data_IF_626516192059
#
_entry.id   IF_626516192059
#
_cell.length_a   1.000
_cell.length_b   1.000
_cell.length_c   1.000
_cell.angle_alpha   90.00
_cell.angle_beta   90.00
_cell.angle_gamma   90.00
#
_symmetry.space_group_name_H-M   'P 1'
#
loop_
_entity.id
_entity.type
_entity.pdbx_description
1 polymer ?
#
# COMPACT_ATOMS: atom_id res chain seq x y z
N UNK A 1 -0.07 -1.76 -27.04
CA UNK A 1 0.50 -0.39 -26.26
C UNK A 1 -0.53 -0.12 -25.49
N UNK A 2 -0.21 0.23 -23.92
CA UNK A 2 -0.93 0.66 -23.26
C UNK A 2 -0.02 1.34 -22.38
N UNK A 3 -0.18 3.03 -22.45
CA UNK A 3 0.96 3.67 -21.75
C UNK A 3 0.31 3.61 -20.04
N UNK A 4 1.18 3.23 -19.38
CA UNK A 4 1.49 3.34 -17.99
C UNK A 4 0.67 4.47 -17.70
N UNK A 5 -0.76 4.85 -16.62
CA UNK A 5 -0.94 6.33 -16.43
C UNK A 5 -0.62 6.78 -15.45
N UNK A 6 -0.12 8.10 -15.49
CA UNK A 6 0.64 8.82 -14.16
C UNK A 6 -0.31 8.83 -13.20
N UNK A 7 -0.53 8.16 -12.10
CA UNK A 7 -1.82 8.28 -11.31
C UNK A 7 -0.85 9.85 -10.34
N UNK A 8 -1.82 10.73 -9.90
CA UNK A 8 -1.91 11.41 -9.23
C UNK A 8 -2.16 11.36 -7.99
N UNK A 9 -0.82 10.67 -7.09
CA UNK A 9 -0.99 10.48 -5.78
C UNK A 9 -1.80 11.32 -4.87
N UNK A 10 -2.50 11.45 -4.44
CA UNK A 10 -3.78 12.41 -3.31
C UNK A 10 -2.24 12.96 -2.62
N UNK A 11 -2.13 13.70 -2.12
CA UNK A 11 -0.93 14.64 -1.70
C UNK A 11 -1.49 14.26 0.00
N UNK A 12 -0.91 13.35 0.12
CA UNK A 12 -1.04 13.24 2.03
C UNK A 12 0.29 13.87 2.95
N UNK A 13 -0.32 15.07 3.53
CA UNK A 13 0.52 16.29 4.25
C UNK A 13 1.70 15.67 5.05
N UNK A 14 2.75 15.78 4.64
CA UNK A 14 3.63 14.08 4.37
C UNK A 14 4.41 15.79 5.57
N UNK A 15 5.65 14.84 6.92
CA UNK A 15 6.34 15.05 7.48
C UNK A 15 7.21 15.32 7.21
N UNK A 16 7.94 16.63 7.23
CA UNK A 16 8.93 17.82 6.74
C UNK A 16 10.36 16.75 6.01
N UNK A 17 10.44 16.65 4.58
CA UNK A 17 11.00 15.55 4.09
C UNK A 17 12.46 15.82 4.47
N UNK A 18 13.01 16.95 5.05
CA UNK A 18 14.44 17.25 5.29
C UNK A 18 15.26 16.18 6.58
N UNK A 19 14.81 15.60 7.48
CA UNK A 19 15.67 14.45 7.64
C UNK A 19 15.90 13.33 7.22
N UNK A 20 15.48 12.70 6.22
CA UNK A 20 15.91 11.50 5.48
C UNK A 20 15.97 11.63 4.15
N UNK A 21 15.97 12.93 3.51
CA UNK A 21 16.22 13.39 1.97
C UNK A 21 17.53 13.16 1.88
N UNK A 22 18.26 12.28 0.84
CA UNK A 22 19.83 12.35 0.89
C UNK A 22 20.05 13.20 -0.14
N UNK A 23 21.13 13.43 -0.31
CA UNK A 23 21.53 14.53 -1.48
C UNK A 23 22.02 13.27 -2.55
N UNK A 24 21.52 13.57 -4.05
CA UNK A 24 22.28 12.89 -4.41
C UNK A 24 23.23 12.92 -5.12
N UNK A 25 24.12 13.69 -4.82
CA UNK A 25 25.49 13.45 -5.13
C UNK A 25 26.45 12.54 -4.28
N UNK A 26 25.48 12.16 -3.24
CA UNK A 26 26.45 11.42 -2.47
C UNK A 26 26.20 9.78 -2.59
N UNK A 27 25.05 9.80 -3.78
CA UNK A 27 24.47 8.23 -4.22
C UNK A 27 25.67 7.68 -5.05
N UNK A 28 26.38 6.43 -4.35
CA UNK A 28 27.54 6.11 -4.64
C UNK A 28 28.06 4.40 -4.60
N UNK A 29 29.29 3.97 -4.89
CA UNK A 29 29.82 2.37 -4.51
C UNK A 29 29.50 2.44 -2.93
N UNK A 30 28.76 1.64 -2.09
CA UNK A 30 28.32 1.67 -0.71
C UNK A 30 26.92 1.77 -0.51
N UNK A 31 26.01 2.15 -1.56
CA UNK A 31 24.84 2.44 -1.92
C UNK A 31 24.07 1.67 -2.56
N UNK A 32 22.62 1.55 -1.85
CA UNK A 32 21.61 0.65 -2.97
C UNK A 32 20.55 1.50 -3.10
N UNK A 33 20.61 2.30 -4.62
CA UNK A 33 19.08 3.17 -4.92
C UNK A 33 17.90 2.42 -5.35
N UNK A 34 16.69 2.54 -4.48
CA UNK A 34 15.69 1.59 -5.55
C UNK A 34 14.45 2.46 -5.41
N UNK A 35 14.26 2.13 -6.52
CA UNK A 35 13.27 3.10 -7.21
C UNK A 35 11.86 2.21 -6.77
N UNK A 36 10.96 2.74 -6.33
CA UNK A 36 9.29 2.68 -5.81
C UNK A 36 8.76 4.06 -6.15
N UNK A 37 8.37 5.00 -6.91
CA UNK A 37 8.13 6.35 -7.26
C UNK A 37 6.20 5.94 -6.86
N UNK A 38 5.85 5.53 -6.17
CA UNK A 38 4.13 5.13 -5.92
C UNK A 38 3.38 5.23 -4.66
N UNK A 39 2.21 5.44 -4.43
CA UNK A 39 1.53 5.53 -3.66
C UNK A 39 1.64 4.34 -2.53
N UNK A 40 0.95 4.75 -1.40
CA UNK A 40 0.63 4.12 0.44
C UNK A 40 0.88 2.58 0.17
N UNK A 41 -0.22 1.94 -0.92
CA UNK A 41 -0.07 0.28 -0.76
C UNK A 41 1.07 -0.25 -1.64
N UNK A 42 1.45 0.50 -2.55
CA UNK A 42 2.91 0.51 -3.29
C UNK A 42 3.69 0.38 -2.68
N UNK A 43 4.08 1.31 -1.31
CA UNK A 43 5.37 1.14 -1.05
C UNK A 43 5.05 -0.03 0.00
N UNK A 44 3.92 -0.05 0.64
CA UNK A 44 3.72 -1.46 1.92
C UNK A 44 4.18 -2.58 1.07
N UNK A 45 3.91 -2.91 -0.47
CA UNK A 45 4.28 -3.93 -0.73
C UNK A 45 5.70 -4.35 -1.10
N UNK A 46 6.63 -3.12 -0.81
CA UNK A 46 8.10 -2.73 -0.90
C UNK A 46 8.60 -3.44 0.32
N UNK A 47 8.30 -3.56 1.42
CA UNK A 47 8.86 -3.62 2.75
C UNK A 47 9.63 -5.04 2.76
N UNK A 48 8.42 -6.13 2.57
CA UNK A 48 9.24 -7.25 2.57
C UNK A 48 10.48 -7.60 1.15
N UNK A 49 10.77 -7.09 -0.24
CA UNK A 49 11.65 -7.40 -0.68
C UNK A 49 12.73 -5.81 0.03
N UNK A 50 12.25 -5.10 0.23
CA UNK A 50 13.49 -4.14 0.94
C UNK A 50 14.18 -4.75 2.14
N UNK A 51 13.63 -5.67 2.80
CA UNK A 51 14.36 -6.39 3.85
C UNK A 51 14.98 -7.29 3.41
N UNK A 52 14.52 -7.65 1.96
CA UNK A 52 15.56 -8.92 1.41
C UNK A 52 16.83 -7.88 0.92
N UNK A 53 16.64 -7.00 0.41
CA UNK A 53 17.65 -6.17 -0.19
C UNK A 53 18.83 -5.32 1.26
N UNK A 54 18.44 -5.33 2.12
CA UNK A 54 19.07 -5.27 2.92
C UNK A 54 20.18 -6.40 3.57
N UNK A 55 18.82 -7.96 3.31
CA UNK A 55 20.32 -9.17 3.54
C UNK A 55 21.09 -9.20 2.38
N UNK A 56 20.83 -8.97 1.39
CA UNK A 56 21.67 -9.12 -0.20
C UNK A 56 22.91 -8.37 0.02
N UNK A 57 22.56 -7.00 0.63
CA UNK A 57 23.90 -6.08 1.07
C UNK A 57 23.78 -5.21 2.47
N UNK A 58 23.69 -6.06 3.75
CA UNK A 58 24.05 -5.68 4.84
C UNK A 58 24.73 -4.33 5.31
N UNK A 59 26.12 -4.01 4.39
CA UNK A 59 26.61 -2.78 4.84
C UNK A 59 26.29 -1.74 3.92
N UNK A 60 25.67 -1.84 2.50
CA UNK A 60 25.15 -0.42 2.39
C UNK A 60 23.74 0.29 2.92
N UNK A 61 24.24 1.81 2.62
CA UNK A 61 23.01 2.13 2.68
C UNK A 61 21.87 2.13 1.77
N UNK A 62 20.56 2.22 2.33
CA UNK A 62 19.00 1.75 1.18
C UNK A 62 18.88 2.92 1.48
N UNK A 63 18.94 3.76 -0.28
CA UNK A 63 17.96 5.00 -0.35
C UNK A 63 17.06 4.70 -1.50
N UNK A 64 16.24 5.13 -0.76
CA UNK A 64 14.68 4.75 -1.69
C UNK A 64 14.31 6.03 -2.23
N UNK A 65 14.10 6.37 -3.43
CA UNK A 65 13.66 7.45 -4.41
C UNK A 65 11.69 6.80 -5.13
N UNK A 66 11.27 7.52 -4.05
CA UNK A 66 9.71 7.96 -3.73
C UNK A 66 9.28 8.94 -3.20
N UNK A 67 8.03 9.14 -3.69
CA UNK A 67 7.09 10.59 -3.07
C UNK A 67 7.77 10.46 -1.08
N UNK A 68 8.22 12.21 -1.12
CA UNK A 68 8.85 12.61 -0.02
C UNK A 68 7.97 11.94 1.26
N UNK A 69 6.54 11.93 1.62
CA UNK A 69 6.17 11.48 2.26
C UNK A 69 6.06 10.38 3.23
N UNK A 70 5.92 9.72 1.47
CA UNK A 70 6.11 8.33 1.84
C UNK A 70 7.48 7.53 2.11
N UNK A 71 8.21 8.05 1.66
CA UNK A 71 9.55 8.12 1.62
C UNK A 71 10.44 8.10 3.25
N UNK A 72 9.50 8.97 3.84
CA UNK A 72 10.32 9.90 5.05
C UNK A 72 9.08 8.47 6.01
N UNK A 73 8.14 8.49 5.67
CA UNK A 73 7.35 7.37 7.04
C UNK A 73 8.51 5.76 6.83
N UNK A 74 8.62 5.27 5.56
CA UNK A 74 9.58 3.97 5.33
C UNK A 74 10.65 4.43 6.60
N UNK A 75 11.21 5.09 6.51
CA UNK A 75 12.60 5.33 6.41
C UNK A 75 12.40 5.59 8.60
N UNK A 76 11.20 6.86 8.71
CA UNK A 76 11.00 6.64 10.07
C UNK A 76 10.79 5.32 10.48
N UNK A 77 10.37 4.46 9.84
CA UNK A 77 9.85 2.75 10.51
C UNK A 77 11.23 2.06 10.13
N UNK A 78 12.19 2.35 9.81
CA UNK A 78 13.40 2.05 9.84
C UNK A 78 14.17 0.53 8.38
N UNK A 79 12.99 0.79 7.52
CA UNK A 79 13.06 0.02 6.56
C UNK A 79 14.03 0.41 5.74
N UNK A 80 13.97 1.78 5.67
CA UNK A 80 15.61 2.19 4.80
C UNK A 80 16.30 3.20 5.02
N UNK A 81 17.24 3.39 4.74
CA UNK A 81 18.03 4.34 5.24
C UNK A 81 17.78 5.80 4.95
N UNK A 82 17.53 6.30 3.67
CA UNK A 82 17.11 7.45 3.32
C UNK A 82 16.66 7.78 2.43
N UNK A 83 15.96 8.74 1.55
CA UNK A 83 15.10 9.02 0.97
C UNK A 83 15.58 9.91 -0.81
N UNK A 84 15.81 9.66 -1.81
CA UNK A 84 15.94 10.57 -2.75
C UNK A 84 14.48 10.96 -3.29
N UNK A 85 13.67 12.46 -2.79
CA UNK A 85 12.25 12.41 -3.51
C UNK A 85 12.07 12.71 -4.33
N UNK A 86 10.85 11.60 -5.22
CA UNK A 86 10.58 11.59 -6.67
C UNK A 86 9.12 11.38 -6.77
N UNK A 87 8.49 12.46 -7.46
CA UNK A 87 7.04 12.27 -7.45
C UNK A 87 6.56 11.06 -8.55
N UNK A 88 7.42 10.49 -8.94
CA UNK A 88 6.80 9.19 -9.77
C UNK A 88 7.79 9.05 -10.67
N UNK A 89 7.46 7.94 -12.01
CA UNK A 89 8.88 8.40 -13.02
C UNK A 89 8.94 9.60 -13.68
N UNK A 90 9.91 10.10 -13.37
CA UNK A 90 10.51 11.02 -13.93
C UNK A 90 11.88 10.87 -13.94
N UNK A 91 13.19 11.50 -14.84
CA UNK A 91 14.30 11.85 -14.11
C UNK A 91 14.63 12.01 -13.06
N UNK A 92 15.75 10.99 -12.55
CA UNK A 92 16.46 11.14 -11.40
C UNK A 92 17.87 11.92 -11.53
N UNK A 93 17.85 12.74 -10.52
CA UNK A 93 18.51 13.70 -10.02
C UNK A 93 20.19 12.58 -10.88
N UNK A 94 21.02 13.81 -10.99
CA UNK A 94 22.64 13.39 -11.10
C UNK A 94 23.33 12.70 -10.28
N UNK A 95 23.56 11.48 -10.26
CA UNK A 95 24.54 10.80 -9.55
C UNK A 95 26.19 10.61 -9.33
N UNK A 96 26.63 10.11 -8.65
CA UNK A 96 28.17 9.97 -8.93
C UNK A 96 27.94 8.59 -9.73
N UNK A 97 27.31 7.83 -9.35
CA UNK A 97 27.17 5.91 -10.05
C UNK A 97 27.90 5.31 -9.42
N UNK A 98 28.44 4.54 -9.51
CA UNK A 98 28.92 2.99 -8.95
C UNK A 98 28.00 2.33 -8.17
N UNK A 99 26.77 2.83 -7.63
CA UNK A 99 25.73 2.37 -6.65
C UNK A 99 25.08 0.47 -7.19
N UNK A 100 24.63 0.14 -6.34
CA UNK A 100 23.47 -0.87 -6.80
C UNK A 100 21.91 -0.70 -7.26
N UNK A 101 21.81 -0.56 -7.83
CA UNK A 101 20.19 -0.09 -8.60
C UNK A 101 19.31 -1.25 -8.12
N UNK A 102 17.98 -0.94 -7.85
CA UNK A 102 16.95 -2.05 -7.92
C UNK A 102 15.57 -1.58 -8.22
N UNK A 103 14.86 -2.23 -9.33
CA UNK A 103 13.81 -1.99 -10.03
C UNK A 103 12.60 -2.51 -9.14
N UNK A 104 11.91 -1.91 -8.02
CA UNK A 104 10.65 -2.35 -7.58
C UNK A 104 9.36 -1.71 -8.23
N UNK A 105 9.11 -0.48 -9.40
CA UNK A 105 8.33 0.27 -9.57
C UNK A 105 7.31 -0.45 -10.83
N UNK A 106 8.11 -1.00 -11.74
CA UNK A 106 7.60 -2.02 -12.64
C UNK A 106 8.53 -2.49 -13.22
N UNK A 107 7.48 -3.50 -14.53
CA UNK A 107 8.32 -4.09 -15.49
C UNK A 107 9.04 -3.43 -16.63
N UNK A 108 9.23 -1.96 -16.56
CA UNK A 108 9.84 -1.08 -17.64
C UNK A 108 9.44 -1.08 -18.33
N UNK A 109 10.14 -0.69 -20.14
CA UNK A 109 11.18 -0.27 -19.62
C UNK A 109 11.42 1.39 -19.09
N UNK A 110 10.45 1.95 -19.12
CA UNK A 110 11.09 3.52 -18.69
C UNK A 110 11.54 3.24 -17.51
N UNK A 111 10.78 2.72 -16.34
CA UNK A 111 11.33 2.54 -14.89
C UNK A 111 13.44 2.43 -14.69
N UNK A 112 13.39 1.17 -16.12
CA UNK A 112 14.64 0.42 -15.62
C UNK A 112 15.74 1.48 -16.35
N UNK A 113 15.09 2.30 -17.41
CA UNK A 113 16.04 3.71 -18.09
C UNK A 113 16.59 4.49 -17.50
N UNK A 114 15.52 5.13 -16.61
CA UNK A 114 15.52 6.07 -15.40
C UNK A 114 17.00 5.45 -14.23
N UNK A 115 16.34 4.16 -13.90
CA UNK A 115 17.82 3.68 -13.02
C UNK A 115 18.97 3.68 -13.63
N UNK A 116 19.14 2.98 -14.80
CA UNK A 116 20.58 2.86 -15.58
C UNK A 116 21.26 4.24 -15.63
N UNK A 117 20.32 5.34 -16.07
CA UNK A 117 20.58 6.61 -16.65
C UNK A 117 21.55 7.38 -15.26
N UNK A 118 21.23 6.60 -14.03
CA UNK A 118 22.30 6.33 -12.73
C UNK A 118 23.50 5.84 -12.74
N UNK A 119 23.48 5.23 -13.89
CA UNK A 119 25.03 4.86 -14.00
C UNK A 119 25.67 3.99 -12.61
N UNK A 120 24.51 2.82 -11.99
CA UNK A 120 24.77 1.82 -11.09
C UNK A 120 25.75 1.10 -12.01
N UNK A 121 26.29 0.18 -11.17
CA UNK A 121 27.39 -0.56 -11.03
C UNK A 121 26.78 -2.26 -11.59
N UNK A 122 25.18 -2.16 -10.87
CA UNK A 122 24.29 -3.44 -11.28
C UNK A 122 23.26 -3.02 -11.01
N UNK A 123 22.32 -3.87 -11.38
CA UNK A 123 20.64 -3.38 -11.76
C UNK A 123 19.97 -4.60 -11.38
N UNK A 124 18.95 -4.38 -10.51
CA UNK A 124 18.49 -5.56 -9.81
C UNK A 124 16.61 -5.37 -10.63
N UNK A 125 16.68 -5.80 -11.39
CA UNK A 125 15.20 -5.73 -12.79
C UNK A 125 14.44 -6.98 -13.16
N UNK A 126 13.53 -6.73 -13.55
CA UNK A 126 12.55 -7.99 -14.32
C UNK A 126 13.29 -7.46 -15.44
N UNK A 127 13.66 -8.67 -16.70
CA UNK A 127 13.51 -8.60 -17.83
C UNK A 127 12.72 -7.27 -18.69
N UNK A 128 13.79 -6.88 -19.16
CA UNK A 128 12.99 -5.23 -19.99
C UNK A 128 14.33 -5.26 -21.32
N UNK A 129 13.68 -6.23 -22.11
CA UNK A 129 14.95 -6.40 -23.35
C UNK A 129 15.19 -4.31 -24.31
N UNK A 130 13.94 -3.96 -24.10
CA UNK A 130 13.35 -2.40 -24.88
C UNK A 130 14.46 -1.33 -23.76
N UNK A 131 14.67 -2.06 -22.79
CA UNK A 131 15.55 -1.42 -21.90
C UNK A 131 17.29 -1.76 -21.73
N UNK A 132 17.66 -2.57 -22.71
CA UNK A 132 18.79 -3.14 -22.91
C UNK A 132 19.12 -3.93 -21.37
N UNK A 133 18.41 -4.54 -20.51
CA UNK A 133 18.09 -5.10 -19.65
C UNK A 133 17.76 -6.49 -19.53
N UNK A 134 18.78 -7.50 -19.07
CA UNK A 134 18.29 -9.02 -18.80
C UNK A 134 17.77 -9.18 -17.10
N UNK A 135 16.84 -10.24 -17.31
CA UNK A 135 16.33 -10.43 -15.68
C UNK A 135 15.58 -11.29 -15.86
N UNK A 136 14.76 -11.82 -14.30
CA UNK A 136 14.12 -13.00 -14.70
C UNK A 136 12.60 -12.16 -15.18
N UNK A 137 11.52 -13.34 -16.01
CA UNK A 137 10.52 -12.83 -16.34
C UNK A 137 9.77 -12.54 -15.44
N UNK A 138 8.70 -11.17 -16.29
CA UNK A 138 7.69 -10.73 -15.58
C UNK A 138 6.48 -11.63 -16.01
N UNK A 139 5.96 -11.98 -14.58
CA UNK A 139 4.56 -12.59 -14.88
C UNK A 139 3.33 -11.31 -14.00
N UNK A 140 2.72 -11.79 -15.56
CA UNK A 140 1.42 -10.69 -14.86
C UNK A 140 0.39 -10.95 -13.83
N UNK A 141 0.05 -12.70 -13.57
CA UNK A 141 -0.88 -12.92 -12.26
C UNK A 141 -0.48 -13.13 -11.43
N UNK A 142 1.25 -12.78 -10.98
CA UNK A 142 1.51 -12.95 -9.76
C UNK A 142 1.09 -11.56 -9.19
N UNK A 143 0.98 -12.54 -7.50
CA UNK A 143 1.05 -11.89 -6.55
C UNK A 143 1.53 -10.52 -6.04
N UNK A 144 1.46 -9.01 -6.15
CA UNK A 144 3.03 -8.02 -5.71
C UNK A 144 3.99 -8.73 -4.62
N UNK A 145 3.38 -8.48 -3.68
CA UNK A 145 4.41 -8.74 -2.84
C UNK A 145 5.07 -10.26 -3.15
N UNK A 146 4.82 -10.72 -3.74
CA UNK A 146 5.71 -12.30 -3.80
C UNK A 146 5.93 -12.24 -4.91
N UNK A 147 5.84 -11.11 -5.90
CA UNK A 147 6.63 -10.60 -7.20
C UNK A 147 8.09 -10.01 -6.88
N UNK A 148 7.86 -9.37 -6.16
CA UNK A 148 9.12 -8.92 -5.77
C UNK A 148 10.05 -9.07 -4.72
N UNK A 149 9.16 -10.09 -3.57
CA UNK A 149 10.00 -10.97 -3.18
C UNK A 149 11.12 -12.02 -4.13
N UNK A 150 10.22 -12.64 -4.93
CA UNK A 150 10.90 -13.05 -6.38
C UNK A 150 11.98 -12.73 -6.95
N UNK A 151 11.82 -11.37 -6.89
CA UNK A 151 13.03 -10.76 -7.82
C UNK A 151 14.06 -10.73 -6.79
N UNK A 152 14.11 -10.09 -5.76
CA UNK A 152 14.90 -9.58 -4.94
C UNK A 152 15.82 -10.95 -4.31
N UNK A 153 15.06 -11.72 -3.97
CA UNK A 153 15.33 -13.21 -3.73
C UNK A 153 16.56 -14.17 -4.54
N UNK A 154 15.77 -14.04 -5.88
CA UNK A 154 16.61 -14.59 -7.12
C UNK A 154 18.17 -13.84 -7.28
N UNK A 155 18.32 -12.27 -6.85
CA UNK A 155 19.93 -11.60 -6.80
C UNK A 155 20.36 -12.20 -5.62
N UNK A 156 19.51 -12.78 -4.61
CA UNK A 156 20.62 -12.93 -3.12
C UNK A 156 20.17 -12.70 -1.78
N UNK A 157 19.14 -11.63 -2.21
CA UNK A 157 18.45 -11.23 -0.85
C UNK A 157 17.17 -11.97 0.06
N UNK A 158 17.55 -13.29 0.55
CA UNK A 158 16.17 -14.16 0.79
C UNK A 158 15.12 -13.40 1.90
N UNK A 159 13.51 -13.04 0.87
CA UNK A 159 12.78 -12.46 1.84
C UNK A 159 11.24 -13.50 1.43
N UNK A 160 10.06 -13.10 1.95
CA UNK A 160 9.18 -13.36 1.61
C UNK A 160 8.07 -12.78 1.74
N UNK A 161 6.83 -13.02 2.10
CA UNK A 161 5.13 -12.53 2.60
C UNK A 161 5.30 -12.00 3.81
N UNK A 162 6.22 -13.03 4.94
CA UNK A 162 6.12 -12.80 6.34
C UNK A 162 6.79 -11.58 6.78
N UNK A 163 8.19 -11.05 5.63
CA UNK A 163 8.36 -9.66 6.21
C UNK A 163 7.88 -8.62 5.63
N UNK A 164 6.61 -8.63 5.35
CA UNK A 164 5.41 -7.36 5.28
C UNK A 164 5.20 -6.96 6.68
N UNK A 165 5.34 -7.83 8.04
CA UNK A 165 5.19 -7.64 8.58
C UNK A 165 5.71 -6.50 9.62
N UNK A 166 5.21 -4.87 10.10
CA UNK A 166 6.21 -4.11 11.02
C UNK A 166 6.01 -4.42 12.16
N UNK A 167 4.71 -5.29 13.02
CA UNK A 167 4.46 -5.89 13.82
C UNK A 167 3.91 -6.85 14.36
N UNK A 168 4.30 -7.73 15.29
CA UNK A 168 2.89 -8.72 15.48
C UNK A 168 1.54 -8.50 15.67
N UNK A 169 0.80 -9.43 15.68
CA UNK A 169 -0.52 -9.65 15.91
C UNK A 169 -0.69 -8.86 17.52
N UNK A 170 -1.32 -8.23 17.91
CA UNK A 170 -1.80 -7.77 19.01
C UNK A 170 -2.94 -7.31 19.28
N UNK A 171 -3.88 -8.62 20.14
CA UNK A 171 -5.94 -8.24 20.47
C UNK A 171 -5.54 -6.91 20.95
N UNK A 172 -6.65 -6.10 20.10
CA UNK A 172 -7.01 -4.92 20.18
C UNK A 172 -7.51 -4.69 21.91
N UNK A 173 -7.32 -3.33 22.51
CA UNK A 173 -8.33 -3.32 23.35
C UNK A 173 -9.82 -3.52 23.37
N UNK A 174 -10.75 -3.74 24.52
CA UNK A 174 -12.04 -4.35 24.47
C UNK A 174 -12.89 -2.85 24.03
N UNK A 175 -12.23 -1.57 24.66
CA UNK A 175 -12.53 -0.23 23.89
C UNK A 175 -12.35 0.54 22.42
N UNK A 176 -11.54 -0.33 21.96
CA UNK A 176 -10.80 -0.31 20.46
C UNK A 176 -11.65 0.47 19.57
N UNK A 177 -11.89 1.22 18.91
CA UNK A 177 -12.73 1.80 17.11
C UNK A 177 -12.70 0.89 16.61
N UNK A 178 -13.71 0.80 15.78
CA UNK A 178 -13.40 -0.11 14.05
C UNK A 178 -13.26 1.50 13.04
N UNK A 179 -12.29 0.94 12.55
CA UNK A 179 -11.95 2.29 11.75
C UNK A 179 -12.53 1.80 10.67
N UNK A 180 -13.37 2.83 9.77
CA UNK A 180 -14.14 3.03 8.54
C UNK A 180 -12.69 4.21 7.86
N UNK A 181 -12.53 3.66 6.38
CA UNK A 181 -11.92 4.14 5.71
C UNK A 181 -12.49 4.32 4.17
N UNK A 182 -13.51 4.92 3.78
CA UNK A 182 -14.31 4.87 2.26
C UNK A 182 -14.20 5.55 1.08
N UNK A 183 -12.70 6.20 1.58
CA UNK A 183 -11.78 6.48 0.34
C UNK A 183 -11.13 5.58 -0.72
N UNK A 184 -10.87 6.04 -1.83
CA UNK A 184 -10.44 5.38 -2.94
C UNK A 184 -9.26 6.31 -3.98
N UNK A 185 -8.27 6.04 -4.31
CA UNK A 185 -8.00 6.95 -5.67
C UNK A 185 -8.90 7.46 -6.76
N UNK A 186 -9.56 6.04 -6.90
CA UNK A 186 -10.37 6.01 -8.58
C UNK A 186 -12.14 5.88 -7.91
N UNK A 187 -13.00 6.35 -8.93
CA UNK A 187 -14.55 6.22 -8.54
C UNK A 187 -14.83 4.35 -8.34
N UNK A 188 -13.80 4.00 -9.45
CA UNK A 188 -13.73 2.58 -9.79
C UNK A 188 -13.73 1.63 -8.21
N UNK A 189 -12.96 2.02 -7.42
CA UNK A 189 -12.81 1.72 -5.78
C UNK A 189 -13.43 1.95 -4.80
N UNK A 190 -14.60 3.20 -4.92
CA UNK A 190 -15.15 4.02 -3.92
C UNK A 190 -16.41 3.26 -3.46
N UNK A 191 -17.19 2.57 -2.71
CA UNK A 191 -17.85 2.03 -2.38
C UNK A 191 -18.92 3.23 -2.01
N UNK A 192 -20.58 2.90 -1.96
CA UNK A 192 -21.16 4.59 -2.03
C UNK A 192 -20.82 4.68 -0.55
N UNK A 193 -20.96 5.50 -0.56
CA UNK A 193 -21.29 6.64 1.23
C UNK A 193 -22.73 6.25 2.23
N UNK A 194 -23.31 6.07 1.40
CA UNK A 194 -24.73 5.55 1.86
C UNK A 194 -25.06 4.22 2.64
N UNK A 195 -23.78 3.46 1.88
CA UNK A 195 -23.53 2.14 2.49
C UNK A 195 -22.83 1.79 3.54
N UNK A 196 -21.31 2.85 3.38
CA UNK A 196 -20.76 2.80 4.05
C UNK A 196 -21.58 3.73 5.89
N UNK A 197 -22.49 4.01 5.71
CA UNK A 197 -22.82 4.68 6.58
C UNK A 197 -23.78 3.74 7.27
N UNK A 198 -24.61 2.88 6.21
CA UNK A 198 -25.54 2.00 6.85
C UNK A 198 -24.63 0.98 7.60
N UNK A 199 -23.52 0.53 7.10
CA UNK A 199 -22.65 -0.28 8.17
C UNK A 199 -22.26 0.39 9.82
N UNK A 200 -22.10 1.63 9.26
CA UNK A 200 -21.30 2.45 10.78
C UNK A 200 -22.36 2.21 11.89
N UNK A 201 -23.48 2.88 11.27
CA UNK A 201 -24.90 2.77 11.89
C UNK A 201 -25.25 1.61 12.78
N UNK A 202 -25.04 0.36 12.46
CA UNK A 202 -25.25 -0.94 12.91
C UNK A 202 -23.91 -1.05 13.60
N UNK A 203 -22.85 -0.83 13.30
CA UNK A 203 -21.54 -1.28 14.35
C UNK A 203 -21.93 -0.14 15.58
N UNK A 204 -22.18 1.02 15.01
CA UNK A 204 -22.66 2.09 16.22
C UNK A 204 -23.76 1.55 17.45
N UNK A 205 -25.05 0.72 16.49
CA UNK A 205 -25.62 0.04 17.40
C UNK A 205 -25.55 -1.15 17.64
N UNK A 206 -24.30 -1.87 17.60
CA UNK A 206 -23.55 -3.16 18.57
C UNK A 206 -22.86 -2.20 19.75
N UNK A 207 -22.72 -0.96 19.66
CA UNK A 207 -21.86 -0.53 20.85
C UNK A 207 -20.79 0.11 20.45
N UNK A 208 -20.11 -0.07 19.01
CA UNK A 208 -18.50 -0.10 18.79
C UNK A 208 -18.66 1.50 18.81
N UNK A 209 -17.49 2.02 18.98
CA UNK A 209 -17.01 3.17 18.90
C UNK A 209 -16.28 3.40 17.24
N UNK A 210 -17.03 4.21 16.05
CA UNK A 210 -16.11 4.40 14.84
C UNK A 210 -15.36 5.55 14.86
N UNK A 211 -14.70 5.28 13.50
CA UNK A 211 -13.16 6.55 13.54
C UNK A 211 -13.01 6.04 11.88
N UNK A 212 -13.65 7.12 11.00
CA UNK A 212 -13.46 7.64 10.23
C UNK A 212 -11.98 8.56 9.58
N UNK A 213 -11.77 7.93 8.32
CA UNK A 213 -10.87 8.67 8.08
C UNK A 213 -10.54 8.53 6.65
N UNK A 214 -9.57 9.50 6.18
CA UNK A 214 -9.76 9.77 4.81
C UNK A 214 -8.95 10.97 4.46
N UNK A 215 -8.10 11.59 2.96
CA UNK A 215 -7.62 12.48 2.84
C UNK A 215 -8.69 13.69 2.47
N UNK A 216 -7.78 14.72 2.80
CA UNK A 216 -8.56 15.93 2.63
C UNK A 216 -9.69 16.25 1.33
N UNK A 217 -9.16 15.64 0.59
CA UNK A 217 -10.16 15.48 -0.84
C UNK A 217 -11.44 14.86 -0.66
N UNK A 218 -11.40 14.20 0.54
CA UNK A 218 -12.56 12.97 0.87
C UNK A 218 -13.12 13.64 1.85
N UNK A 219 -13.13 14.45 2.55
CA UNK A 219 -13.45 15.29 3.37
C UNK A 219 -15.63 15.45 3.71
N UNK A 220 -15.88 15.63 2.12
CA UNK A 220 -17.56 15.50 1.89
C UNK A 220 -18.00 13.95 1.81
N UNK A 221 -17.16 12.88 1.68
CA UNK A 221 -17.45 11.10 2.01
C UNK A 221 -17.66 11.53 3.23
N UNK A 222 -16.80 11.28 3.78
CA UNK A 222 -16.51 11.23 5.22
C UNK A 222 -17.55 11.46 5.99
N UNK A 223 -17.77 13.03 5.63
CA UNK A 223 -19.02 13.86 6.34
C UNK A 223 -19.90 12.53 6.11
N UNK A 224 -20.42 12.31 4.84
CA UNK A 224 -21.76 11.59 4.85
C UNK A 224 -21.81 10.48 5.49
N UNK A 225 -20.45 9.37 5.56
CA UNK A 225 -20.94 8.04 6.35
C UNK A 225 -21.05 8.74 8.03
N UNK A 226 -20.11 9.57 8.57
CA UNK A 226 -20.81 9.81 9.97
C UNK A 226 -21.94 10.39 10.78
N UNK A 227 -22.80 11.15 9.31
CA UNK A 227 -23.92 11.81 9.85
C UNK A 227 -24.87 10.80 10.34
N UNK A 228 -25.43 11.64 11.51
CA UNK A 228 -26.63 11.10 12.34
C UNK A 228 -26.23 9.90 13.11
N UNK A 229 -24.82 9.57 13.50
CA UNK A 229 -24.22 8.51 14.24
C UNK A 229 -23.53 9.53 15.17
N UNK A 230 -24.05 9.34 16.55
CA UNK A 230 -22.81 10.07 17.58
C UNK A 230 -21.62 9.41 18.32
N UNK A 231 -22.05 8.30 18.17
CA UNK A 231 -20.71 7.14 18.12
C UNK A 231 -19.98 7.47 17.36
N UNK A 232 -19.62 8.11 16.17
CA UNK A 232 -18.53 8.19 14.94
C UNK A 232 -17.98 9.39 14.80
N UNK A 233 -16.22 9.28 14.73
CA UNK A 233 -15.48 10.53 14.88
C UNK A 233 -14.96 10.84 13.41
N UNK A 234 -15.09 11.70 13.21
CA UNK A 234 -14.71 12.20 10.97
C UNK A 234 -13.02 12.65 11.99
N UNK A 235 -12.42 11.98 11.38
CA UNK A 235 -11.06 12.24 11.66
C UNK A 235 -10.27 12.53 10.20
N UNK A 236 -11.32 12.69 8.94
CA UNK A 236 -10.60 12.75 7.38
C UNK A 236 -10.08 14.13 7.96
N UNK A 237 -8.22 14.29 6.82
CA UNK A 237 -7.88 15.33 6.56
C UNK A 237 -6.80 16.05 7.79
N UNK A 238 -6.93 14.90 8.85
CA UNK A 238 -6.29 15.26 10.14
C UNK A 238 -5.07 14.54 10.38
N UNK A 239 -5.00 13.36 9.71
CA UNK A 239 -4.05 12.65 10.16
C UNK A 239 -2.93 12.81 9.05
N UNK A 240 -1.37 12.84 9.24
CA UNK A 240 -0.51 11.84 8.43
C UNK A 240 0.19 10.48 8.58
N UNK A 241 0.95 10.29 7.77
CA UNK A 241 0.98 8.97 7.77
C UNK A 241 1.32 8.53 8.84
N UNK A 242 1.80 8.62 9.76
CA UNK A 242 2.23 8.16 11.51
C UNK A 242 1.07 8.34 12.36
N UNK A 243 0.26 9.32 11.53
CA UNK A 243 -0.89 9.64 12.74
C UNK A 243 -2.46 8.08 12.05
N UNK A 244 -2.49 8.12 10.74
CA UNK A 244 -3.12 6.90 9.83
C UNK A 244 -2.52 5.95 10.69
N UNK A 245 -1.12 5.47 10.87
CA UNK A 245 -0.49 4.24 11.30
C UNK A 245 -1.14 3.92 12.48
N UNK A 246 -0.82 4.93 13.44
CA UNK A 246 -1.05 4.90 14.99
C UNK A 246 -2.56 4.59 15.22
N UNK A 247 -3.27 5.17 14.54
CA UNK A 247 -5.13 4.93 14.64
C UNK A 247 -5.38 3.61 13.88
N UNK A 248 -4.95 3.31 12.84
CA UNK A 248 -5.21 1.71 12.25
C UNK A 248 -4.29 0.72 13.31
N UNK A 249 -2.94 0.82 13.40
CA UNK A 249 -2.54 0.14 15.27
C UNK A 249 -3.42 0.18 15.98
N UNK A 250 -4.09 1.13 16.61
CA UNK A 250 -5.38 0.96 17.51
C UNK A 250 -6.94 0.75 17.54
N UNK A 251 -7.05 0.30 16.21
CA UNK A 251 -8.16 -0.39 15.84
C UNK A 251 -8.66 -1.55 16.42
N UNK A 252 -9.67 -1.81 16.53
CA UNK A 252 -9.91 -3.37 16.66
C UNK A 252 -10.25 -4.17 15.54
N UNK A 253 -10.96 -3.22 14.47
CA UNK A 253 -10.80 -3.92 12.73
C UNK A 253 -10.59 -2.42 12.37
N UNK A 254 -10.37 -2.85 10.82
CA UNK A 254 -10.34 -1.79 9.80
C UNK A 254 -10.83 -2.49 8.52
N UNK A 255 -12.29 -1.33 8.36
CA UNK A 255 -12.84 -2.15 7.15
C UNK A 255 -12.75 -0.71 6.11
N UNK A 256 -12.16 -1.02 4.75
CA UNK A 256 -12.24 -0.60 3.53
C UNK A 256 -11.63 -1.19 1.90
N UNK A 257 -11.85 -0.12 1.19
CA UNK A 257 -11.77 -0.97 -0.03
C UNK A 257 -10.36 -1.02 -0.49
N UNK A 258 -10.00 -1.22 -1.36
CA UNK A 258 -8.72 -2.06 -2.23
C UNK A 258 -7.67 -0.62 -1.80
N UNK A 259 -7.22 -0.56 -1.37
CA UNK A 259 -6.43 1.01 -0.94
C UNK A 259 -5.35 0.77 0.20
N UNK A 260 -4.16 1.56 0.03
CA UNK A 260 -3.23 1.52 0.85
C UNK A 260 -3.65 1.83 2.53
N UNK A 261 -4.74 1.95 2.96
CA UNK A 261 -5.24 1.50 4.63
C UNK A 261 -4.96 0.02 4.38
N UNK A 262 -6.07 -0.95 3.90
CA UNK A 262 -5.86 -2.35 3.79
C UNK A 262 -4.29 -2.89 3.96
N UNK A 263 -3.54 -2.11 3.32
CA UNK A 263 -2.31 -2.80 3.32
C UNK A 263 -1.29 -2.26 4.76
N UNK A 264 -2.11 -1.25 5.16
CA UNK A 264 -1.47 -0.86 6.55
C UNK A 264 -1.78 -1.45 7.28
N UNK A 265 -3.05 -2.06 7.71
CA UNK A 265 -4.03 -3.17 8.53
C UNK A 265 -3.05 -4.68 8.23
N UNK A 266 -2.64 -4.83 7.06
CA UNK A 266 -2.11 -6.26 6.86
C UNK A 266 -0.71 -5.96 7.23
N UNK A 267 -0.30 -5.19 6.79
CA UNK A 267 1.63 -4.77 7.69
C UNK A 267 1.37 -4.64 8.96
N UNK A 268 0.47 -4.05 9.87
CA UNK A 268 0.24 -3.84 11.38
C UNK A 268 -0.50 -5.39 12.25
N UNK A 269 -0.75 -6.11 10.92
CA UNK A 269 -1.64 -7.51 11.54
C UNK A 269 -2.66 -7.06 12.17
N UNK A 270 -3.38 -5.96 12.11
CA UNK A 270 -4.53 -5.33 12.57
C UNK A 270 -5.87 -6.35 11.49
N UNK A 271 -7.11 -6.94 11.93
CA UNK A 271 -8.10 -7.49 11.87
C UNK A 271 -8.79 -6.14 10.79
N UNK A 272 -9.34 -6.91 9.45
CA UNK A 272 -9.82 -6.39 8.44
C UNK A 272 -11.17 -6.87 7.41
N UNK A 273 -11.16 -5.97 6.94
CA UNK A 273 -12.54 -6.33 6.00
C UNK A 273 -12.38 -5.02 4.67
N UNK A 274 -11.79 -6.02 3.72
CA UNK A 274 -11.21 -5.28 2.54
C UNK A 274 -12.50 -5.79 1.63
N UNK A 275 -13.02 -4.89 0.84
CA UNK A 275 -13.98 -4.80 -0.72
C UNK A 275 -12.93 -4.97 -1.55
N UNK A 276 -12.91 -5.20 -2.50
CA UNK A 276 -12.57 -5.68 -4.02
C UNK A 276 -13.31 -5.41 -4.91
N UNK A 277 -13.14 -4.73 -5.95
CA UNK A 277 -14.17 -4.43 -7.19
C UNK A 277 -13.02 -4.89 -8.68
N UNK A 278 -12.04 -3.50 -9.24
CA UNK A 278 -11.84 -4.14 -10.46
C UNK A 278 -10.66 -5.10 -10.54
N UNK A 279 -9.61 -5.15 -9.52
CA UNK A 279 -8.51 -6.09 -8.88
C UNK A 279 -8.86 -7.26 -8.35
N UNK A 280 -8.11 -8.10 -8.98
CA UNK A 280 -8.37 -9.64 -8.08
C UNK A 280 -7.43 -9.38 -7.11
N UNK A 281 -8.41 -9.93 -5.61
CA UNK A 281 -7.56 -10.20 -4.44
C UNK A 281 -6.63 -10.80 -4.46
N UNK A 282 -6.37 -12.13 -5.64
CA UNK A 282 -4.96 -12.74 -5.84
C UNK A 282 -4.02 -11.96 -6.11
N UNK A 283 -3.85 -10.88 -6.62
CA UNK A 283 -2.96 -9.71 -7.02
C UNK A 283 -2.46 -8.90 -5.87
N UNK A 284 -3.57 -8.14 -4.60
CA UNK A 284 -3.34 -6.91 -3.97
C UNK A 284 -3.69 -7.39 -3.13
N UNK A 285 -4.52 -8.84 -2.50
CA UNK A 285 -4.98 -9.07 -0.90
C UNK A 285 -4.09 -8.86 0.15
N UNK A 286 -4.55 -9.22 1.27
CA UNK A 286 -3.76 -9.47 2.41
C UNK A 286 -2.46 -10.65 1.83
N UNK A 287 -1.71 -10.58 2.30
CA UNK A 287 -0.46 -11.33 1.65
C UNK A 287 -0.19 -12.02 2.66
N UNK A 288 -0.07 -11.84 4.08
CA UNK A 288 -0.32 -12.63 5.24
C UNK A 288 -1.08 -12.79 6.45
N UNK A 289 -1.14 -13.59 7.11
CA UNK A 289 -2.31 -13.55 8.21
C UNK A 289 -3.62 -13.54 7.91
N UNK A 290 -3.97 -14.44 6.99
CA UNK A 290 -5.50 -14.76 6.55
C UNK A 290 -6.74 -14.28 7.23
N UNK A 291 -6.35 -15.31 8.66
CA UNK A 291 -7.44 -15.36 9.82
C UNK A 291 -7.37 -13.87 9.93
N UNK A 292 -6.89 -13.34 9.87
CA UNK A 292 -7.22 -11.41 10.50
C UNK A 292 -7.95 -10.58 9.60
N UNK A 293 -8.20 -11.28 8.17
CA UNK A 293 -8.49 -10.65 6.80
C UNK A 293 -9.66 -11.05 5.93
N UNK A 294 -10.85 -10.60 6.34
CA UNK A 294 -11.74 -10.92 5.60
C UNK A 294 -11.59 -10.49 4.11
N UNK A 295 -12.21 -10.74 2.53
CA UNK A 295 -12.04 -10.64 1.57
C UNK A 295 -13.31 -10.56 0.99
N UNK A 296 -14.07 -9.49 0.89
CA UNK A 296 -15.20 -9.63 -0.02
C UNK A 296 -15.17 -9.05 -1.33
N UNK A 297 -15.21 -9.72 -2.53
CA UNK A 297 -15.16 -10.15 -3.78
C UNK A 297 -16.13 -10.37 -4.79
N UNK A 298 -16.80 -10.29 -5.62
CA UNK A 298 -17.65 -10.91 -6.12
C UNK A 298 -17.07 -10.89 -7.87
N UNK A 299 -16.07 -11.37 -8.00
CA UNK A 299 -15.19 -11.40 -9.34
C UNK A 299 -15.36 -12.74 -9.67
N UNK A 300 -15.48 -13.42 -10.59
CA UNK A 300 -14.89 -14.63 -10.93
C UNK A 300 -13.27 -14.57 -11.17
N UNK A 301 -12.77 -16.05 -10.11
CA UNK A 301 -11.50 -16.54 -10.31
C UNK A 301 -10.67 -16.96 -11.39
N UNK A 302 -11.61 -17.45 -12.40
CA UNK A 302 -11.33 -17.91 -13.52
C UNK A 302 -11.41 -17.10 -14.88
N UNK A 303 -11.95 -15.61 -14.53
CA UNK A 303 -12.34 -14.99 -15.57
C UNK A 303 -10.52 -13.97 -15.42
N UNK A 304 -10.39 -14.16 -17.26
CA UNK A 304 -9.42 -13.10 -18.08
C UNK A 304 -8.92 -11.73 -17.84
N UNK A 305 -10.06 -11.69 -17.85
CA UNK A 305 -10.47 -9.88 -17.72
C UNK A 305 -10.74 -9.65 -16.59
N UNK A 306 -9.92 -7.90 -16.32
CA UNK A 306 -10.26 -7.62 -15.24
C UNK A 306 -11.12 -6.02 -15.47
N UNK A 307 -11.43 -5.45 -14.31
CA UNK A 307 -12.20 -4.24 -14.64
C UNK A 307 -10.64 -3.22 -14.72
N UNK A 308 -11.12 -2.03 -14.98
CA UNK A 308 -10.25 -1.10 -14.86
C UNK A 308 -9.76 -0.31 -13.61
N UNK A 309 -8.79 -0.53 -12.66
CA UNK A 309 -8.53 0.18 -11.46
C UNK A 309 -8.90 1.47 -10.96
N UNK A 310 -8.67 2.01 -12.56
CA UNK A 310 -8.88 3.82 -12.58
C UNK A 310 -9.82 4.21 -13.40
N UNK A 311 -10.80 3.45 -13.81
CA UNK A 311 -12.25 3.97 -14.38
C UNK A 311 -12.72 5.04 -13.45
N UNK A 312 -13.57 5.99 -14.00
CA UNK A 312 -14.23 7.09 -13.03
C UNK A 312 -15.81 6.58 -13.07
N UNK A 313 -16.30 5.45 -12.92
CA UNK A 313 -17.31 4.84 -12.54
C UNK A 313 -16.96 3.54 -11.63
N UNK A 314 -18.17 3.34 -10.29
CA UNK A 314 -17.50 2.66 -9.86
C UNK A 314 -17.76 1.25 -10.26
N UNK A 315 -16.90 0.20 -10.32
CA UNK A 315 -17.21 -1.20 -10.41
C UNK A 315 -17.95 -2.12 -10.00
N UNK A 316 -18.70 -2.94 -11.16
CA UNK A 316 -19.75 -3.72 -11.04
C UNK A 316 -19.81 -4.98 -9.49
N UNK A 317 -18.32 -5.50 -9.43
CA UNK A 317 -18.01 -6.38 -8.64
C UNK A 317 -17.76 -5.62 -7.06
N UNK A 318 -17.46 -4.20 -7.43
CA UNK A 318 -17.55 -3.39 -6.15
C UNK A 318 -19.09 -3.10 -5.62
N UNK A 319 -20.10 -2.86 -6.69
CA UNK A 319 -20.96 -2.80 -6.80
C UNK A 319 -21.97 -3.63 -5.91
N UNK A 320 -21.94 -5.04 -6.26
CA UNK A 320 -22.06 -5.98 -5.79
C UNK A 320 -22.18 -6.32 -4.47
N UNK A 321 -21.01 -6.08 -3.90
CA UNK A 321 -20.70 -6.19 -2.05
C UNK A 321 -22.21 -5.55 -1.50
N UNK A 322 -22.96 -6.21 -0.87
CA UNK A 322 -23.99 -5.52 0.12
C UNK A 322 -23.63 -5.38 1.45
N UNK A 323 -24.18 -3.71 2.18
CA UNK A 323 -23.47 -3.43 3.61
C UNK A 323 -24.29 -5.22 4.54
N UNK A 324 -24.76 -5.97 4.14
CA UNK A 324 -25.13 -7.09 5.26
C UNK A 324 -24.04 -7.86 4.78
N UNK A 325 -23.52 -8.09 3.84
CA UNK A 325 -22.23 -8.86 3.99
C UNK A 325 -20.61 -7.83 4.66
N UNK A 326 -20.79 -6.83 4.22
CA UNK A 326 -19.38 -6.03 4.78
C UNK A 326 -19.58 -6.04 6.61
N UNK A 327 -21.07 -5.92 7.35
CA UNK A 327 -21.38 -6.21 8.12
C UNK A 327 -21.14 -7.88 8.91
N UNK A 328 -21.92 -8.67 8.65
CA UNK A 328 -21.26 -9.76 8.66
C UNK A 328 -19.93 -10.56 9.28
N UNK A 329 -18.74 -9.85 7.99
CA UNK A 329 -17.73 -10.03 8.11
C UNK A 329 -17.13 -9.21 9.18
N UNK A 330 -17.56 -7.86 9.50
CA UNK A 330 -17.07 -7.12 10.60
C UNK A 330 -17.38 -7.58 11.89
N UNK A 331 -18.43 -8.08 12.04
CA UNK A 331 -19.21 -8.85 13.23
C UNK A 331 -18.21 -10.05 13.74
N UNK A 332 -17.98 -10.63 12.56
CA UNK A 332 -16.93 -11.96 13.19
C UNK A 332 -16.00 -11.69 13.03
N UNK A 333 -14.94 -11.10 12.35
CA UNK A 333 -13.89 -10.26 12.36
C UNK A 333 -13.20 -9.53 14.41
N UNK A 334 -14.94 -8.85 14.88
CA UNK A 334 -14.69 -8.57 15.98
C UNK A 334 -14.94 -9.48 17.31
N UNK A 335 -15.97 -10.58 16.75
CA UNK A 335 -16.18 -11.42 18.17
C UNK A 335 -14.53 -12.65 17.82
N UNK A 336 -13.93 -12.44 17.21
CA UNK A 336 -12.76 -13.37 16.96
C UNK A 336 -11.75 -12.93 18.05
N UNK A 337 -11.73 -11.51 18.26
CA UNK A 337 -11.12 -10.54 18.88
C UNK A 337 -11.07 -11.07 20.65
N UNK A 338 -12.36 -11.84 21.15
CA UNK A 338 -12.98 -11.75 22.16
C UNK A 338 -12.46 -13.27 22.76
N UNK A 339 -12.52 -13.66 22.13
CA UNK A 339 -11.69 -15.27 22.66
C UNK A 339 -10.22 -15.15 22.33
#
# INVERSE_FOLDING_TARGET
MSAEPATAAGAVAGTAPGRWAVDPATIGPGDVLVLRALGLGDALTAVAPLRGVRRMLPDHRIVLAAPAGVGAWLAGLGVVDGVLPVPGLVPLPPTPGGHVAVNLHGRGPLSHELLLASRPERLVGFAAPEAGHDGPPWHPDEHEVRRWCRLVAGAGGPCGPGDLRLRDHRPAPGDAPVLIHPGAASAARRWPAERWREVAADLAADGHRIVVTGSPAEADLAAAVVAGIDAAENRCGALDLDGLTRTVGAAAAVLSADTGVAHVATALAVRSVVLFGPTPPAWWGPAVDPDLHTVLWHGDPAARAWGDPHADRLDERLAAVSPTEVLAAARAQLGASRT
#
